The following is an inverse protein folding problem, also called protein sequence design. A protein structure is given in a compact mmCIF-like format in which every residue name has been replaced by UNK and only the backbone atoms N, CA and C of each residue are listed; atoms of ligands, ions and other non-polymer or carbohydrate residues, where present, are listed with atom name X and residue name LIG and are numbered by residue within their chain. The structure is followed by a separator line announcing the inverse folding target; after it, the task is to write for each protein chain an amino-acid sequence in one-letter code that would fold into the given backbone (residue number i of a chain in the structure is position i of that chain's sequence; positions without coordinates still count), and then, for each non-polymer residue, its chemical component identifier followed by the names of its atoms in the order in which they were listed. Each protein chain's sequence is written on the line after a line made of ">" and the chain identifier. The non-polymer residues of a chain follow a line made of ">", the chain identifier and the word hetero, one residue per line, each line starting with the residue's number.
data_IF_477560705186
#
_entry.id   IF_477560705186
#
_cell.length_a   1.000
_cell.length_b   1.000
_cell.length_c   1.000
_cell.angle_alpha   90.00
_cell.angle_beta   90.00
_cell.angle_gamma   90.00
#
_symmetry.space_group_name_H-M   'P 1'
#
loop_
_entity.id
_entity.type
_entity.pdbx_description
1 polymer ?
#
# COMPACT_ATOMS: atom_id res chain seq x y z
N UNK A 1 11.91 -45.75 -19.94
CA UNK A 1 12.47 -45.62 -21.26
C UNK A 1 11.55 -45.07 -21.71
N UNK A 2 11.81 -43.31 -22.36
CA UNK A 2 10.92 -43.03 -23.05
C UNK A 2 10.85 -43.08 -24.67
N UNK A 3 9.73 -42.77 -25.43
CA UNK A 3 9.80 -43.52 -26.65
C UNK A 3 10.95 -43.35 -27.69
N UNK A 4 11.68 -41.97 -27.28
CA UNK A 4 12.85 -41.20 -28.02
C UNK A 4 14.39 -41.03 -27.57
N UNK A 5 14.09 -42.07 -26.57
CA UNK A 5 15.64 -42.06 -26.16
C UNK A 5 16.21 -40.69 -25.69
N UNK A 6 15.64 -39.50 -25.63
CA UNK A 6 16.25 -38.14 -24.94
C UNK A 6 16.20 -37.80 -23.42
N UNK A 7 17.43 -37.21 -23.13
CA UNK A 7 17.73 -37.03 -21.60
C UNK A 7 16.10 -36.53 -21.06
N UNK A 8 15.57 -37.10 -19.78
CA UNK A 8 14.43 -36.16 -19.15
C UNK A 8 15.15 -35.32 -18.59
N UNK A 9 14.71 -33.83 -18.34
CA UNK A 9 14.83 -33.06 -17.64
C UNK A 9 13.61 -32.84 -16.42
N UNK A 10 13.86 -32.68 -15.30
CA UNK A 10 12.63 -32.43 -14.19
C UNK A 10 12.88 -31.69 -13.23
N UNK A 11 12.53 -30.45 -13.34
CA UNK A 11 12.14 -29.14 -12.32
C UNK A 11 11.22 -28.92 -11.59
N UNK A 12 10.63 -30.33 -11.61
CA UNK A 12 9.22 -30.15 -10.81
C UNK A 12 9.19 -29.96 -9.24
N UNK A 13 10.26 -30.40 -8.89
CA UNK A 13 10.26 -30.30 -7.04
C UNK A 13 10.53 -28.99 -7.06
N UNK A 14 11.15 -28.64 -7.44
CA UNK A 14 12.01 -26.88 -7.10
C UNK A 14 11.03 -26.41 -7.31
N UNK A 15 10.41 -26.39 -8.17
CA UNK A 15 8.84 -25.64 -8.96
C UNK A 15 7.91 -25.41 -7.49
N UNK A 16 7.55 -26.71 -7.20
CA UNK A 16 6.50 -26.85 -5.56
C UNK A 16 7.13 -26.06 -4.74
N UNK A 17 8.03 -26.39 -4.38
CA UNK A 17 9.17 -26.40 -2.85
C UNK A 17 8.94 -23.78 -3.23
N UNK A 18 9.06 -23.98 -4.36
CA UNK A 18 9.38 -22.59 -4.25
C UNK A 18 7.84 -21.97 -4.15
N UNK A 19 6.93 -22.34 -4.84
CA UNK A 19 5.46 -21.69 -5.04
C UNK A 19 4.65 -21.64 -3.17
N UNK A 20 5.26 -23.13 -2.73
CA UNK A 20 4.74 -23.34 -1.64
C UNK A 20 5.42 -22.82 -0.49
N UNK A 21 6.69 -22.49 -0.64
CA UNK A 21 7.11 -21.43 0.20
C UNK A 21 6.74 -20.30 0.42
N UNK A 22 6.72 -19.32 -0.86
CA UNK A 22 6.34 -18.19 -1.11
C UNK A 22 4.74 -18.15 -0.72
N UNK A 23 4.06 -18.88 -0.87
CA UNK A 23 2.72 -18.78 -0.87
C UNK A 23 2.36 -18.81 0.68
N UNK A 24 2.91 -19.67 1.37
CA UNK A 24 3.44 -19.31 2.86
C UNK A 24 3.77 -18.49 3.88
N UNK A 25 4.57 -17.68 2.99
CA UNK A 25 5.47 -16.28 3.02
C UNK A 25 4.59 -15.22 2.98
N UNK A 26 3.92 -14.99 1.99
CA UNK A 26 2.70 -14.56 1.45
C UNK A 26 1.41 -14.57 2.74
N UNK A 27 0.71 -15.65 3.13
CA UNK A 27 -0.13 -15.68 4.01
C UNK A 27 0.38 -15.15 5.24
N UNK A 28 1.51 -15.45 5.86
CA UNK A 28 2.42 -15.29 7.27
C UNK A 28 2.44 -13.39 7.10
N UNK A 29 2.70 -12.72 6.04
CA UNK A 29 2.60 -11.41 6.04
C UNK A 29 1.41 -10.72 5.39
N UNK A 30 0.55 -11.01 4.57
CA UNK A 30 -1.40 -10.51 5.19
C UNK A 30 -1.61 -10.89 6.78
N UNK A 31 -1.45 -12.17 7.08
CA UNK A 31 -2.21 -12.60 8.41
C UNK A 31 -1.49 -11.68 9.43
N UNK A 32 0.10 -11.43 9.60
CA UNK A 32 0.44 -10.02 9.95
C UNK A 32 0.03 -8.23 9.83
N UNK A 33 -0.60 -8.54 8.69
CA UNK A 33 -0.80 -6.74 7.98
C UNK A 33 -2.15 -6.98 9.24
N UNK A 34 -3.22 -8.13 9.10
CA UNK A 34 -4.67 -8.24 9.95
C UNK A 34 -4.45 -7.79 11.65
N UNK A 35 -3.76 -8.54 11.72
CA UNK A 35 -3.53 -9.11 13.29
C UNK A 35 -3.05 -7.73 13.98
N UNK A 36 -2.17 -7.22 13.18
CA UNK A 36 -1.72 -5.48 13.72
C UNK A 36 -2.43 -4.58 14.00
N UNK A 37 -3.81 -4.58 12.19
CA UNK A 37 -4.81 -3.31 12.37
C UNK A 37 -5.79 -3.96 13.71
N UNK A 38 -5.97 -5.55 13.47
CA UNK A 38 -6.85 -5.57 15.04
C UNK A 38 -6.60 -5.16 16.25
N UNK A 39 -5.03 -5.67 16.47
CA UNK A 39 -4.63 -5.25 17.88
C UNK A 39 -4.49 -4.06 18.30
N UNK A 40 -4.36 -3.05 16.88
CA UNK A 40 -4.00 -1.89 17.35
C UNK A 40 -5.40 -0.91 16.84
N UNK A 41 -6.38 -1.72 16.70
CA UNK A 41 -7.43 -1.03 16.34
C UNK A 41 -7.25 0.52 15.42
N UNK A 42 -7.00 -0.08 13.90
CA UNK A 42 -6.91 0.91 13.24
C UNK A 42 -7.87 0.66 12.27
N UNK A 43 -8.01 1.50 11.72
CA UNK A 43 -9.26 1.79 10.50
C UNK A 43 -9.13 0.69 9.76
N UNK A 44 -10.29 -0.20 9.16
CA UNK A 44 -10.13 -0.73 8.04
C UNK A 44 -10.43 0.13 6.38
N UNK A 45 -10.07 -0.12 5.39
CA UNK A 45 -9.90 0.45 4.40
C UNK A 45 -10.29 -0.52 2.88
N UNK A 46 -11.01 -0.12 2.23
CA UNK A 46 -11.07 -0.63 0.82
C UNK A 46 -10.04 -1.65 0.60
N UNK A 47 -8.34 -1.00 0.74
CA UNK A 47 -7.33 -1.38 0.67
C UNK A 47 -6.98 -2.99 1.53
N UNK A 48 -7.73 -2.93 2.54
CA UNK A 48 -7.33 -4.35 2.90
C UNK A 48 -8.81 -5.49 2.86
N UNK A 49 -9.86 -4.98 2.16
CA UNK A 49 -10.77 -5.82 1.15
C UNK A 49 -10.26 -6.70 0.45
N UNK A 50 -9.43 -5.75 -0.62
CA UNK A 50 -9.16 -5.73 -1.90
C UNK A 50 -7.69 -6.67 -1.57
N UNK A 51 -6.84 -6.94 -0.38
CA UNK A 51 -5.74 -7.46 -0.46
C UNK A 51 -6.71 -8.79 0.47
N UNK A 52 -7.68 -9.24 1.34
CA UNK A 52 -7.85 -9.97 1.36
C UNK A 52 -8.67 -10.89 -0.03
N UNK A 53 -9.64 -10.13 -0.59
CA UNK A 53 -9.80 -10.48 -1.87
C UNK A 53 -8.32 -11.15 -2.95
N UNK A 54 -7.29 -10.87 -2.99
CA UNK A 54 -5.74 -10.59 -3.57
C UNK A 54 -5.18 -12.11 -3.18
N UNK A 55 -5.52 -12.21 -1.47
CA UNK A 55 -5.41 -13.54 -0.80
C UNK A 55 -6.59 -14.70 -1.33
N UNK A 56 -7.36 -14.49 -1.22
CA UNK A 56 -8.26 -15.37 -0.82
C UNK A 56 -8.31 -15.84 -2.93
N UNK A 57 -8.07 -15.18 -3.80
CA UNK A 57 -7.51 -15.51 -4.96
C UNK A 57 -6.35 -16.26 -5.43
N UNK A 58 -5.32 -15.92 -4.62
CA UNK A 58 -4.05 -16.83 -4.45
C UNK A 58 -4.14 -17.79 -4.01
N UNK A 59 -4.73 -18.60 -3.09
CA UNK A 59 -5.00 -20.01 -2.85
C UNK A 59 -5.10 -21.00 -3.98
N UNK A 60 -6.46 -21.03 -4.66
CA UNK A 60 -6.46 -21.41 -6.10
C UNK A 60 -5.18 -21.45 -6.64
N UNK A 61 -4.26 -20.55 -6.83
CA UNK A 61 -3.25 -20.35 -8.09
C UNK A 61 -2.63 -21.41 -7.21
N UNK A 62 -1.84 -20.96 -5.79
CA UNK A 62 -1.21 -21.98 -5.48
C UNK A 62 -1.31 -23.61 -5.44
N UNK A 63 -2.66 -24.05 -5.23
CA UNK A 63 -3.28 -25.24 -5.13
C UNK A 63 -2.65 -25.75 -6.60
N UNK A 64 -3.29 -24.50 -7.45
CA UNK A 64 -3.02 -25.60 -8.84
C UNK A 64 -2.23 -25.80 -9.62
N UNK A 65 -0.80 -24.25 -9.28
CA UNK A 65 0.47 -24.89 -9.39
C UNK A 65 0.93 -26.22 -8.57
N UNK A 66 0.87 -26.12 -7.61
CA UNK A 66 1.20 -27.36 -6.85
C UNK A 66 0.30 -28.90 -7.17
N UNK A 67 -0.31 -28.78 -7.28
CA UNK A 67 -1.05 -30.03 -7.34
C UNK A 67 -1.65 -30.37 -8.65
N UNK A 68 -2.22 -29.65 -9.31
CA UNK A 68 -3.03 -29.16 -11.14
C UNK A 68 -1.50 -29.16 -11.95
N UNK A 69 -0.80 -28.79 -12.24
CA UNK A 69 0.47 -27.92 -13.21
C UNK A 69 1.77 -29.36 -12.36
N UNK A 70 2.15 -29.93 -11.31
CA UNK A 70 3.44 -30.30 -10.81
C UNK A 70 2.88 -31.93 -11.32
N UNK A 71 2.25 -32.70 -11.15
CA UNK A 71 1.66 -33.72 -11.26
C UNK A 71 1.46 -34.20 -13.01
N UNK A 72 1.03 -32.98 -13.68
CA UNK A 72 0.61 -32.82 -14.71
C UNK A 72 1.83 -32.61 -15.85
N UNK A 73 3.12 -32.46 -15.60
CA UNK A 73 4.17 -32.20 -16.52
C UNK A 73 4.67 -30.71 -16.00
N UNK A 74 4.35 -29.82 -15.47
CA UNK A 74 5.41 -28.68 -15.45
C UNK A 74 6.73 -28.73 -15.49
N UNK A 75 7.75 -28.28 -16.15
CA UNK A 75 8.87 -28.36 -15.95
C UNK A 75 9.34 -29.64 -16.31
N UNK A 76 8.91 -30.40 -16.99
CA UNK A 76 9.45 -32.52 -17.99
C UNK A 76 8.92 -31.81 -19.19
N UNK A 77 9.83 -32.82 -20.18
CA UNK A 77 9.55 -32.70 -21.69
C UNK A 77 8.06 -33.20 -21.81
N UNK A 78 7.24 -32.41 -22.98
CA UNK A 78 5.87 -33.03 -23.22
C UNK A 78 5.53 -34.30 -23.59
N UNK A 79 6.49 -35.06 -23.88
CA UNK A 79 6.45 -36.64 -25.35
C UNK A 79 6.79 -37.37 -23.69
N UNK A 80 6.68 -37.09 -22.66
CA UNK A 80 7.09 -37.93 -21.23
C UNK A 80 5.84 -37.95 -20.57
N UNK A 81 4.55 -37.37 -21.14
CA UNK A 81 3.22 -36.87 -20.63
C UNK A 81 2.39 -37.92 -21.12
N UNK A 82 1.31 -38.71 -20.61
CA UNK A 82 0.02 -39.39 -20.56
C UNK A 82 -0.82 -38.51 -21.47
N UNK A 83 -2.04 -38.60 -22.58
CA UNK A 83 -2.64 -37.71 -23.49
C UNK A 83 -3.75 -36.94 -22.20
N UNK A 84 -3.93 -37.94 -21.07
CA UNK A 84 -4.54 -37.26 -20.45
C UNK A 84 -4.27 -36.33 -19.18
N UNK A 85 -2.84 -36.79 -18.70
CA UNK A 85 -2.04 -35.72 -18.27
C UNK A 85 -1.94 -33.95 -19.00
N UNK A 86 -1.46 -34.48 -20.79
CA UNK A 86 -1.65 -33.12 -21.59
C UNK A 86 -2.92 -32.57 -21.31
N UNK A 87 -3.75 -33.27 -21.40
CA UNK A 87 -5.28 -32.31 -21.20
C UNK A 87 -5.45 -31.45 -20.06
N UNK A 88 -5.41 -32.11 -18.80
CA UNK A 88 -5.12 -31.98 -17.77
C UNK A 88 -4.60 -30.52 -17.57
N UNK A 89 -3.09 -30.73 -17.75
CA UNK A 89 -2.35 -29.53 -18.11
C UNK A 89 -2.89 -28.19 -18.68
N UNK A 90 -3.23 -28.90 -19.83
CA UNK A 90 -3.68 -27.25 -20.60
C UNK A 90 -5.50 -26.88 -19.92
N UNK A 91 -5.95 -27.63 -19.53
CA UNK A 91 -7.44 -26.91 -18.67
C UNK A 91 -6.65 -26.35 -17.21
N UNK A 92 -5.73 -26.88 -16.37
CA UNK A 92 -5.11 -26.08 -15.37
C UNK A 92 -4.60 -25.38 -15.72
N UNK A 93 -3.59 -24.93 -16.86
CA UNK A 93 -2.73 -23.79 -17.27
C UNK A 93 -3.90 -22.44 -17.59
N UNK A 94 -4.90 -23.09 -18.00
CA UNK A 94 -6.33 -22.11 -18.95
C UNK A 94 -6.90 -21.45 -17.06
N UNK A 95 -7.08 -22.53 -16.16
CA UNK A 95 -7.78 -21.84 -15.25
C UNK A 95 -6.35 -20.99 -14.52
N UNK A 96 -5.12 -21.16 -14.38
CA UNK A 96 -4.28 -20.25 -13.64
C UNK A 96 -4.36 -18.94 -14.55
N UNK A 97 -3.79 -18.68 -15.73
CA UNK A 97 -3.87 -18.10 -16.51
C UNK A 97 -4.98 -16.85 -16.53
N UNK A 98 -6.35 -16.97 -16.13
CA UNK A 98 -7.42 -16.40 -15.79
C UNK A 98 -7.24 -15.51 -14.67
N UNK A 99 -7.32 -16.67 -13.71
CA UNK A 99 -6.45 -15.77 -11.77
C UNK A 99 -5.21 -15.28 -11.74
N UNK A 100 -4.20 -15.56 -12.67
CA UNK A 100 -3.45 -14.39 -13.01
C UNK A 100 -3.83 -13.30 -13.29
N UNK A 101 -4.57 -12.44 -13.98
CA UNK A 101 -4.84 -11.63 -14.46
C UNK A 101 -5.71 -10.90 -13.50
N UNK A 102 -6.39 -11.54 -12.95
CA UNK A 102 -7.23 -11.45 -11.35
C UNK A 102 -6.62 -10.55 -10.36
N UNK A 103 -5.58 -11.84 -10.17
CA UNK A 103 -4.80 -11.16 -9.27
C UNK A 103 -3.80 -10.35 -9.37
N UNK A 104 -3.21 -9.91 -10.33
CA UNK A 104 -2.62 -8.63 -10.60
C UNK A 104 -3.55 -7.85 -11.02
N UNK A 105 -4.47 -7.57 -10.96
CA UNK A 105 -5.54 -6.74 -11.08
C UNK A 105 -6.15 -6.18 -9.56
N UNK A 106 -6.38 -7.08 -8.94
CA UNK A 106 -7.05 -6.83 -7.56
C UNK A 106 -5.72 -6.50 -6.59
N UNK A 107 -4.57 -7.02 -6.89
CA UNK A 107 -3.44 -6.14 -6.26
C UNK A 107 -2.31 -4.78 -6.26
N UNK A 108 -3.07 -4.67 -7.56
CA UNK A 108 -2.53 -3.21 -7.66
C UNK A 108 -3.87 -2.10 -7.64
N UNK A 109 -4.88 -2.55 -7.58
CA UNK A 109 -5.96 -1.89 -6.72
C UNK A 109 -5.69 -1.99 -5.62
N UNK A 110 -5.32 -2.92 -4.50
CA UNK A 110 -5.11 -2.98 -3.45
C UNK A 110 -4.24 -1.64 -2.94
N UNK A 111 -3.21 -1.22 -4.02
CA UNK A 111 -1.89 -0.61 -3.82
C UNK A 111 -2.43 0.99 -3.93
N UNK A 112 -2.99 0.84 -4.96
CA UNK A 112 -3.97 2.57 -5.48
C UNK A 112 -4.86 3.05 -4.57
N UNK A 113 -5.70 2.03 -4.00
CA UNK A 113 -6.58 2.23 -2.97
C UNK A 113 -5.84 2.73 -1.67
N UNK A 114 -5.14 2.00 -1.19
CA UNK A 114 -3.66 2.23 -0.41
C UNK A 114 -3.04 3.70 -0.33
N UNK A 115 -2.81 4.35 -1.86
CA UNK A 115 -2.34 5.85 -1.93
C UNK A 115 -3.07 6.65 -1.54
N UNK A 116 -4.89 6.34 -1.88
CA UNK A 116 -5.94 7.27 -1.82
C UNK A 116 -6.13 7.50 -0.59
N UNK A 117 -5.82 6.48 0.19
CA UNK A 117 -6.08 6.60 1.62
C UNK A 117 -5.02 7.71 2.79
N UNK A 118 -3.35 7.49 1.89
CA UNK A 118 -2.39 8.36 2.59
C UNK A 118 -2.43 9.95 2.17
N UNK A 119 -2.70 10.23 0.85
CA UNK A 119 -2.46 11.37 0.02
C UNK A 119 -3.81 11.71 -0.21
N UNK A 120 -4.33 13.41 1.07
CA UNK A 120 -5.12 14.09 0.98
C UNK A 120 -5.63 14.69 -0.69
N UNK A 121 -4.77 15.14 -1.24
CA UNK A 121 -4.63 16.19 -1.89
C UNK A 121 -5.44 16.01 -3.40
N UNK A 122 -6.20 16.91 -3.24
CA UNK A 122 -7.24 16.94 -4.50
C UNK A 122 -7.42 16.29 -5.94
N UNK A 123 -5.98 17.14 -6.29
CA UNK A 123 -5.83 17.36 -7.74
C UNK A 123 -4.52 15.35 -8.07
N UNK A 124 -4.19 15.20 -7.02
CA UNK A 124 -3.46 13.62 -6.96
C UNK A 124 -4.92 12.53 -6.96
N UNK A 125 -6.16 12.79 -5.78
CA UNK A 125 -6.64 11.54 -5.62
C UNK A 125 -7.71 11.93 -7.65
N UNK A 126 -7.48 12.70 -8.03
CA UNK A 126 -8.26 12.82 -9.43
C UNK A 126 -7.33 11.63 -10.40
N UNK A 127 -5.95 11.95 -10.56
CA UNK A 127 -5.19 10.89 -11.14
C UNK A 127 -5.23 9.50 -10.73
N UNK A 128 -5.30 9.09 -9.19
CA UNK A 128 -5.07 8.41 -8.74
C UNK A 128 -7.07 7.58 -8.89
N UNK A 129 -8.11 8.16 -9.12
CA UNK A 129 -9.10 7.28 -9.54
C UNK A 129 -9.25 7.10 -10.89
N UNK A 130 -8.63 8.01 -11.77
CA UNK A 130 -7.92 7.56 -13.18
C UNK A 130 -7.47 6.54 -13.18
N UNK A 131 -6.09 5.89 -12.55
CA UNK A 131 -5.45 4.77 -12.46
C UNK A 131 -6.16 3.54 -12.15
N UNK A 132 -7.71 3.85 -10.69
CA UNK A 132 -8.25 2.63 -10.77
C UNK A 132 -8.82 2.04 -12.09
N UNK A 133 -9.51 3.20 -12.80
CA UNK A 133 -10.60 3.31 -14.18
C UNK A 133 -9.70 2.33 -14.56
N UNK A 134 -8.26 2.58 -15.19
CA UNK A 134 -7.61 2.24 -16.61
C UNK A 134 -7.51 0.81 -15.66
N UNK A 135 -6.73 0.41 -14.49
CA UNK A 135 -6.36 -0.89 -13.96
C UNK A 135 -7.66 -1.50 -13.65
N UNK A 136 -8.85 -1.68 -13.68
CA UNK A 136 -10.22 -1.98 -13.64
C UNK A 136 -10.46 -2.30 -15.08
N UNK A 137 -10.17 -1.42 -16.35
CA UNK A 137 -10.56 -1.90 -17.62
C UNK A 137 -9.47 -2.95 -18.29
N UNK A 138 -8.49 -2.28 -17.99
CA UNK A 138 -7.35 -3.50 -18.27
C UNK A 138 -6.98 -5.16 -18.02
N UNK A 139 -7.70 -4.97 -16.37
CA UNK A 139 -8.01 -6.47 -15.82
C UNK A 139 -9.26 -7.18 -16.93
N UNK A 140 -10.29 -6.27 -16.48
CA UNK A 140 -11.39 -6.98 -17.26
C UNK A 140 -11.39 -7.23 -19.17
N UNK A 141 -10.55 -6.50 -19.45
CA UNK A 141 -10.35 -6.58 -21.38
C UNK A 141 -9.46 -7.88 -20.99
N UNK A 142 -8.26 -7.90 -20.13
CA UNK A 142 -7.61 -9.36 -20.22
C UNK A 142 -7.78 -10.90 -19.34
N UNK A 143 -8.88 -10.25 -18.80
CA UNK A 143 -9.40 -11.63 -17.77
C UNK A 143 -10.45 -12.05 -19.40
N UNK A 144 -11.26 -11.09 -19.90
CA UNK A 144 -11.74 -11.57 -21.33
C UNK A 144 -11.40 -12.12 -22.18
N UNK A 145 -10.57 -11.82 -22.54
CA UNK A 145 -9.41 -12.34 -23.82
C UNK A 145 -8.81 -13.41 -23.22
N UNK A 146 -8.83 -13.92 -21.86
CA UNK A 146 -7.81 -15.04 -21.37
C UNK A 146 -9.16 -16.10 -21.71
N UNK A 147 -10.50 -15.65 -21.09
CA UNK A 147 -11.57 -16.71 -21.39
C UNK A 147 -12.21 -16.92 -22.44
N UNK A 148 -12.04 -15.88 -23.47
CA UNK A 148 -12.41 -16.25 -24.93
C UNK A 148 -11.45 -16.39 -25.75
N UNK A 149 -10.47 -17.05 -25.26
CA UNK A 149 -9.35 -16.77 -26.38
C UNK A 149 -9.29 -17.98 -27.12
N UNK A 150 -9.99 -19.04 -27.02
CA UNK A 150 -9.94 -19.74 -28.07
C UNK A 150 -11.74 -20.39 -28.58
N UNK A 151 -11.91 -20.73 -30.04
CA UNK A 151 -13.48 -20.52 -30.44
C UNK A 151 -13.19 -22.24 -30.56
N UNK A 152 -13.78 -23.01 -30.46
CA UNK A 152 -14.44 -23.26 -29.28
C UNK A 152 -13.67 -23.51 -27.95
N UNK A 153 -13.89 -22.89 -27.01
CA UNK A 153 -13.26 -22.64 -25.52
C UNK A 153 -12.01 -23.64 -25.23
N UNK A 154 -13.29 -25.34 -25.21
CA UNK A 154 -12.40 -26.37 -25.29
C UNK A 154 -11.62 -26.84 -26.32
N UNK A 155 -11.21 -25.80 -27.13
CA UNK A 155 -10.08 -26.23 -27.84
C UNK A 155 -8.87 -25.64 -27.44
N UNK A 156 -8.90 -25.03 -26.77
CA UNK A 156 -7.64 -24.40 -25.79
C UNK A 156 -6.79 -25.67 -24.68
N UNK A 157 -7.57 -27.03 -24.45
CA UNK A 157 -7.02 -27.84 -24.13
C UNK A 157 -7.04 -29.26 -24.94
N UNK A 158 -8.02 -29.18 -25.81
CA UNK A 158 -7.49 -30.11 -26.94
C UNK A 158 -7.14 -29.97 -28.08
N UNK A 159 -6.16 -28.89 -28.12
CA UNK A 159 -5.66 -28.64 -29.67
C UNK A 159 -4.07 -29.62 -29.93
N UNK A 160 -3.95 -30.01 -28.39
CA UNK A 160 -2.54 -30.98 -28.90
C UNK A 160 -2.93 -32.21 -29.91
N UNK A 161 -3.79 -32.30 -29.47
CA UNK A 161 -4.53 -33.49 -30.39
C UNK A 161 -4.63 -33.63 -31.73
N UNK A 162 -4.22 -32.44 -32.44
CA UNK A 162 -4.60 -32.38 -33.69
C UNK A 162 -6.07 -33.27 -34.13
N UNK A 163 -6.66 -33.58 -33.72
CA UNK A 163 -7.97 -34.04 -33.97
C UNK A 163 -9.42 -33.11 -34.19
N UNK A 164 -9.62 -32.49 -33.05
CA UNK A 164 -9.98 -30.74 -32.79
C UNK A 164 -10.23 -30.10 -34.38
N UNK A 165 -11.34 -29.06 -34.57
CA UNK A 165 -10.96 -28.18 -35.18
C UNK A 165 -11.41 -27.19 -34.53
N UNK A 166 -10.19 -25.77 -34.42
CA UNK A 166 -10.51 -24.66 -33.97
C UNK A 166 -9.53 -23.29 -33.82
N UNK A 167 -9.93 -22.22 -33.79
CA UNK A 167 -9.09 -21.08 -33.90
C UNK A 167 -8.99 -20.37 -32.31
N UNK A 168 -7.62 -20.68 -31.70
CA UNK A 168 -6.85 -19.74 -30.94
C UNK A 168 -6.30 -18.51 -31.28
N UNK A 169 -6.29 -17.48 -30.73
CA UNK A 169 -5.34 -16.37 -30.49
C UNK A 169 -4.12 -16.73 -30.49
N UNK A 170 -3.27 -15.92 -30.73
CA UNK A 170 -1.97 -16.14 -30.35
C UNK A 170 -1.58 -15.48 -29.34
N UNK A 171 -1.19 -17.14 -28.22
CA UNK A 171 -0.71 -16.71 -26.97
C UNK A 171 0.55 -15.91 -26.72
N UNK A 172 1.29 -15.90 -27.56
CA UNK A 172 2.66 -15.11 -27.46
C UNK A 172 1.87 -13.57 -27.58
N UNK A 173 1.05 -12.57 -28.88
CA UNK A 173 0.56 -11.80 -28.77
C UNK A 173 0.00 -11.05 -27.31
N UNK A 174 -1.19 -12.11 -26.84
CA UNK A 174 -1.66 -11.84 -25.42
C UNK A 174 -1.04 -11.38 -24.36
N UNK A 175 0.16 -12.35 -24.24
CA UNK A 175 1.12 -12.61 -22.95
C UNK A 175 2.34 -11.26 -23.44
N UNK A 176 2.31 -11.34 -24.66
CA UNK A 176 3.78 -9.47 -24.63
C UNK A 176 2.97 -8.67 -24.58
N UNK A 177 1.48 -8.51 -25.20
CA UNK A 177 0.97 -7.37 -25.08
C UNK A 177 0.95 -7.05 -23.63
N UNK A 178 -0.06 -8.08 -22.63
CA UNK A 178 -0.47 -7.72 -21.14
C UNK A 178 0.92 -7.70 -20.47
N UNK A 179 2.12 -8.28 -20.77
CA UNK A 179 3.30 -8.08 -19.82
C UNK A 179 3.81 -7.02 -20.18
N UNK A 180 3.84 -6.13 -21.34
CA UNK A 180 4.36 -4.99 -21.76
C UNK A 180 3.65 -3.40 -20.72
N UNK A 181 2.34 -3.96 -20.91
CA UNK A 181 1.21 -2.86 -20.44
C UNK A 181 0.81 -3.12 -18.70
N UNK A 182 1.68 -4.16 -18.05
CA UNK A 182 1.73 -4.42 -16.80
C UNK A 182 2.99 -3.99 -16.21
N UNK A 183 4.12 -4.01 -16.74
CA UNK A 183 5.36 -3.46 -16.65
C UNK A 183 5.23 -2.06 -16.57
N UNK A 184 4.36 -1.44 -17.60
CA UNK A 184 3.92 -0.01 -17.51
C UNK A 184 3.31 0.72 -16.87
N UNK A 185 2.32 -0.07 -15.96
CA UNK A 185 1.44 0.42 -15.04
C UNK A 185 2.38 0.19 -13.72
N UNK A 186 3.79 -0.74 -13.33
CA UNK A 186 3.89 -0.88 -11.98
C UNK A 186 5.04 0.42 -12.64
N UNK A 187 5.31 0.96 -13.44
CA UNK A 187 6.29 2.25 -13.63
C UNK A 187 5.18 3.17 -12.95
N UNK A 188 4.28 3.38 -13.59
CA UNK A 188 3.25 4.40 -13.11
C UNK A 188 3.03 4.15 -11.69
N UNK A 189 2.50 3.49 -11.35
CA UNK A 189 2.47 3.22 -9.49
C UNK A 189 3.17 3.73 -9.14
N UNK A 190 4.27 3.05 -8.86
CA UNK A 190 6.13 3.26 -8.81
C UNK A 190 6.03 4.81 -8.62
N UNK A 191 5.67 5.39 -9.94
CA UNK A 191 5.83 6.95 -10.06
C UNK A 191 4.98 7.92 -8.95
N UNK A 192 3.80 7.57 -8.84
CA UNK A 192 2.79 8.09 -8.19
C UNK A 192 3.27 8.84 -6.83
N UNK A 193 3.57 8.31 -6.10
CA UNK A 193 4.14 8.54 -4.84
C UNK A 193 5.05 9.73 -5.06
N UNK A 194 6.34 9.73 -5.92
CA UNK A 194 7.70 10.12 -6.16
C UNK A 194 7.16 11.71 -6.35
N UNK A 195 6.25 11.52 -7.32
CA UNK A 195 5.46 13.50 -7.52
C UNK A 195 5.20 13.81 -6.34
N UNK A 196 4.34 13.23 -5.54
CA UNK A 196 4.33 14.38 -3.88
C UNK A 196 5.22 14.07 -3.61
N UNK A 197 6.41 13.80 -3.27
CA UNK A 197 7.07 13.40 -2.40
C UNK A 197 8.08 15.34 -2.78
N UNK A 198 8.08 15.28 -4.18
CA UNK A 198 8.61 16.81 -4.92
C UNK A 198 7.88 17.97 -4.26
N UNK A 199 6.49 17.89 -3.66
CA UNK A 199 5.64 19.05 -4.24
C UNK A 199 5.53 19.30 -2.58
N UNK A 200 5.69 18.46 -1.32
CA UNK A 200 5.13 18.42 -0.09
C UNK A 200 6.41 18.21 0.94
N UNK A 201 6.21 18.99 1.94
CA UNK A 201 7.06 19.60 2.76
C UNK A 201 6.80 18.21 3.96
N UNK A 202 6.46 17.11 3.35
CA UNK A 202 6.14 16.34 4.45
C UNK A 202 7.07 15.69 5.59
N UNK A 203 6.30 15.40 6.57
CA UNK A 203 7.11 14.81 7.71
C UNK A 203 8.12 13.27 7.79
N UNK A 204 9.11 13.07 8.40
CA UNK A 204 10.24 12.54 7.63
C UNK A 204 9.62 10.82 7.85
N UNK A 205 8.24 11.01 8.89
CA UNK A 205 7.85 9.68 8.80
C UNK A 205 7.36 9.07 7.50
N UNK A 206 6.52 10.28 7.19
CA UNK A 206 6.01 10.10 5.68
C UNK A 206 7.11 9.62 4.49
N UNK A 207 8.03 10.23 4.85
CA UNK A 207 9.30 10.43 3.66
C UNK A 207 9.54 8.72 3.87
N UNK A 208 9.87 8.36 5.02
CA UNK A 208 10.50 6.75 5.17
C UNK A 208 9.36 5.80 4.65
N UNK A 209 7.66 6.12 4.69
CA UNK A 209 7.06 5.03 4.10
C UNK A 209 7.10 5.33 3.03
N UNK A 210 6.94 6.11 1.77
CA UNK A 210 7.41 6.20 0.70
C UNK A 210 8.68 5.42 0.07
N UNK A 211 9.30 5.76 0.91
CA UNK A 211 10.88 5.30 0.62
C UNK A 211 10.69 4.03 0.51
N UNK A 212 10.48 3.28 1.52
CA UNK A 212 10.22 1.68 1.83
C UNK A 212 9.25 1.06 0.79
N UNK A 213 7.97 2.01 0.11
CA UNK A 213 7.13 1.14 -1.15
C UNK A 213 8.30 1.91 -2.28
N UNK A 214 9.03 2.46 -2.66
CA UNK A 214 9.71 2.90 -4.00
C UNK A 214 10.32 1.96 -3.75
N UNK A 215 11.21 1.81 -2.74
CA UNK A 215 12.28 0.35 -2.87
C UNK A 215 11.52 -1.05 -3.35
N UNK A 216 10.11 -1.74 -2.78
CA UNK A 216 9.55 -2.29 -3.27
C UNK A 216 8.86 -2.65 -4.60
N UNK A 217 8.55 -1.72 -4.63
CA UNK A 217 8.08 -1.01 -6.61
C UNK A 217 9.25 -1.17 -7.21
N UNK A 218 10.39 -0.52 -7.17
CA UNK A 218 11.37 -1.26 -7.97
C UNK A 218 11.32 -2.36 -7.92
N UNK A 219 11.67 -3.63 -6.92
CA UNK A 219 11.78 -4.94 -6.82
C UNK A 219 10.43 -5.32 -7.58
N UNK A 220 9.44 -5.25 -7.68
CA UNK A 220 8.87 -6.21 -8.22
C UNK A 220 8.21 -5.53 -10.14
N UNK A 221 8.92 -3.83 -10.56
CA UNK A 221 9.28 -3.83 -11.76
C UNK A 221 10.38 -4.93 -12.19
N UNK A 222 11.37 -5.08 -11.46
CA UNK A 222 12.23 -5.95 -11.89
C UNK A 222 11.91 -7.28 -11.81
N UNK A 223 11.10 -7.87 -11.36
CA UNK A 223 10.56 -8.40 -11.36
C UNK A 223 9.29 -9.21 -13.01
N UNK A 224 8.82 -8.26 -12.87
CA UNK A 224 8.07 -8.28 -14.14
C UNK A 224 8.80 -8.32 -15.62
N UNK A 225 10.08 -7.43 -15.25
CA UNK A 225 10.76 -7.70 -16.47
C UNK A 225 11.63 -8.76 -16.97
N UNK A 226 11.25 -9.67 -15.83
CA UNK A 226 12.40 -11.32 -15.79
C UNK A 226 11.72 -11.89 -16.87
N UNK A 227 9.85 -11.55 -15.63
CA UNK A 227 9.26 -12.37 -16.47
C UNK A 227 8.70 -12.37 -18.17
N UNK A 228 8.53 -11.24 -18.74
CA UNK A 228 8.92 -10.85 -20.12
C UNK A 228 9.72 -11.77 -20.89
N UNK A 229 10.97 -11.12 -20.52
CA UNK A 229 12.39 -11.88 -20.68
C UNK A 229 11.84 -13.47 -20.62
N UNK A 230 11.45 -13.92 -20.19
CA UNK A 230 11.32 -15.52 -19.60
C UNK A 230 9.96 -15.55 -20.63
N UNK A 231 9.48 -14.94 -21.00
CA UNK A 231 8.21 -15.17 -21.80
C UNK A 231 8.62 -15.01 -23.82
N UNK A 232 9.12 -13.87 -23.71
CA UNK A 232 9.77 -13.96 -25.16
C UNK A 232 11.03 -15.12 -25.51
N UNK A 233 11.83 -15.50 -24.40
CA UNK A 233 12.34 -16.85 -24.56
C UNK A 233 11.69 -17.92 -24.59
N UNK A 234 10.54 -18.26 -24.42
CA UNK A 234 9.84 -19.26 -24.59
C UNK A 234 8.77 -19.21 -25.56
N UNK A 235 8.69 -17.87 -26.41
CA UNK A 235 7.78 -18.36 -27.51
C UNK A 235 8.66 -17.88 -28.74
N UNK A 236 9.54 -18.31 -28.68
CA UNK A 236 11.07 -17.97 -29.64
C UNK A 236 10.95 -19.69 -30.28
N UNK A 237 10.84 -20.85 -29.50
CA UNK A 237 10.88 -22.25 -29.89
C UNK A 237 9.66 -22.86 -29.35
N UNK A 238 8.89 -22.23 -30.20
CA UNK A 238 7.44 -23.17 -29.68
C UNK A 238 7.17 -24.42 -30.61
N UNK A 239 8.18 -25.34 -30.98
CA UNK A 239 7.85 -26.41 -31.86
C UNK A 239 8.30 -27.63 -30.89
N UNK A 240 9.32 -27.25 -30.10
CA UNK A 240 10.02 -28.69 -29.04
C UNK A 240 9.54 -28.66 -28.13
N UNK A 241 8.66 -27.79 -27.12
CA UNK A 241 8.38 -28.33 -25.68
C UNK A 241 7.82 -27.01 -25.10
N UNK A 242 6.19 -26.68 -25.08
CA UNK A 242 5.42 -26.09 -24.51
C UNK A 242 5.48 -26.52 -23.06
N UNK A 243 5.48 -27.09 -22.39
CA UNK A 243 5.62 -27.89 -21.39
C UNK A 243 7.15 -26.97 -20.20
N UNK A 244 8.09 -27.31 -21.26
CA UNK A 244 8.97 -27.15 -20.62
C UNK A 244 9.81 -25.65 -20.37
N UNK A 245 9.24 -24.61 -22.07
CA UNK A 245 10.01 -23.44 -21.92
C UNK A 245 8.70 -22.27 -21.28
N UNK A 246 7.57 -22.77 -20.74
CA UNK A 246 6.51 -21.58 -20.33
C UNK A 246 7.13 -22.34 -18.86
N UNK A 247 7.96 -22.93 -17.72
CA UNK A 247 8.32 -22.98 -16.65
C UNK A 247 8.61 -22.27 -15.99
N UNK A 248 9.59 -21.21 -16.75
CA UNK A 248 10.32 -20.28 -16.06
C UNK A 248 9.64 -19.03 -16.17
N UNK A 249 8.57 -19.04 -17.14
CA UNK A 249 7.32 -17.93 -16.67
C UNK A 249 6.49 -18.17 -16.45
N UNK A 250 6.19 -19.04 -15.72
CA UNK A 250 5.23 -19.31 -14.68
C UNK A 250 5.81 -19.32 -13.38
N UNK A 251 7.45 -19.64 -13.19
CA UNK A 251 8.04 -19.17 -12.08
C UNK A 251 8.21 -18.00 -11.73
N UNK A 252 8.19 -16.97 -12.72
CA UNK A 252 8.83 -15.19 -12.57
C UNK A 252 7.52 -14.95 -12.03
N UNK A 253 6.11 -15.68 -12.69
CA UNK A 253 4.62 -14.92 -12.33
C UNK A 253 4.31 -15.28 -11.03
N UNK A 254 4.84 -16.34 -10.29
CA UNK A 254 4.50 -16.83 -8.81
C UNK A 254 5.38 -15.80 -7.96
N UNK A 255 6.72 -15.12 -8.67
CA UNK A 255 6.99 -14.79 -7.50
C UNK A 255 7.13 -13.58 -7.69
N UNK A 256 6.65 -12.82 -8.42
CA UNK A 256 6.16 -11.46 -9.15
C UNK A 256 5.01 -11.07 -8.02
N UNK A 257 3.93 -12.62 -8.15
CA UNK A 257 2.83 -11.90 -7.61
C UNK A 257 2.72 -12.18 -6.09
N UNK A 258 3.46 -13.10 -5.26
CA UNK A 258 3.82 -13.27 -3.90
C UNK A 258 4.71 -11.93 -3.47
N UNK A 259 5.93 -11.41 -4.10
CA UNK A 259 6.31 -10.01 -3.56
C UNK A 259 5.69 -9.15 -3.86
N UNK A 260 4.58 -9.13 -4.73
CA UNK A 260 3.72 -7.85 -4.75
C UNK A 260 2.67 -7.84 -3.72
N UNK A 261 2.09 -8.89 -3.20
CA UNK A 261 1.69 -9.00 -1.91
C UNK A 261 2.13 -8.65 -0.60
N UNK A 262 3.86 -9.11 -0.88
CA UNK A 262 4.39 -8.55 0.54
C UNK A 262 5.02 -7.46 0.17
N UNK A 263 5.14 -6.17 -0.82
CA UNK A 263 5.29 -5.19 -0.92
C UNK A 263 3.67 -4.64 -0.46
N UNK A 264 2.86 -5.07 -1.12
CA UNK A 264 1.48 -4.13 -0.04
C UNK A 264 1.01 -4.02 1.15
N UNK A 265 1.72 -5.25 1.90
CA UNK A 265 1.83 -5.58 3.57
C UNK A 265 3.38 -4.52 4.14
N UNK A 266 3.57 -4.28 3.25
CA UNK A 266 4.96 -3.38 4.07
C UNK A 266 4.58 -2.38 4.95
N UNK A 267 3.53 -1.60 4.25
CA UNK A 267 3.29 -0.17 4.83
C UNK A 267 2.77 -0.67 6.66
N UNK A 268 1.88 -1.86 6.66
CA UNK A 268 1.40 -1.67 7.85
C UNK A 268 2.29 -2.88 8.95
N UNK A 269 3.03 -3.43 8.08
CA UNK A 269 4.32 -4.14 9.05
C UNK A 269 5.02 -2.88 9.75
N UNK A 270 5.38 -1.85 9.24
CA UNK A 270 6.24 -0.58 9.61
C UNK A 270 5.45 -0.64 10.37
N UNK A 271 4.43 -0.12 10.53
CA UNK A 271 3.16 0.65 12.03
C UNK A 271 3.54 -0.39 13.08
N UNK A 272 3.87 -1.86 12.80
CA UNK A 272 4.02 -2.96 13.99
C UNK A 272 5.94 -2.80 14.31
N UNK A 273 6.34 -2.64 13.34
CA UNK A 273 7.18 -2.21 13.84
C UNK A 273 7.82 -1.05 14.85
N UNK A 274 7.58 0.40 14.34
CA UNK A 274 7.30 1.48 14.92
C UNK A 274 6.57 1.19 16.25
N UNK A 275 6.23 0.69 16.36
CA UNK A 275 5.19 -0.08 17.83
C UNK A 275 5.76 -0.79 18.80
N UNK A 276 6.39 -1.59 18.05
CA UNK A 276 7.12 -2.97 18.52
C UNK A 276 8.59 -2.88 19.12
N UNK A 277 9.29 -1.67 18.84
CA UNK A 277 10.50 -1.28 18.68
C UNK A 277 10.80 0.13 18.77
N UNK A 278 10.32 0.78 19.83
CA UNK A 278 9.91 2.08 19.94
C UNK A 278 11.40 2.52 20.10
N UNK A 279 12.63 2.04 21.17
CA UNK A 279 13.60 2.20 21.59
C UNK A 279 14.92 1.77 20.21
N UNK A 280 14.58 1.47 19.01
CA UNK A 280 15.54 1.10 17.54
C UNK A 280 15.02 2.26 16.94
N UNK A 281 14.11 3.20 16.87
CA UNK A 281 13.80 4.08 15.37
C UNK A 281 13.57 5.46 16.07
N UNK A 282 14.06 5.04 17.48
CA UNK A 282 14.31 7.03 18.45
C UNK A 282 12.86 7.40 18.87
N UNK A 283 13.05 7.62 19.62
CA UNK A 283 12.06 8.67 20.86
C UNK A 283 11.24 9.58 19.99
N UNK A 284 10.90 9.63 20.16
CA UNK A 284 9.00 10.56 20.00
C UNK A 284 7.46 9.83 20.03
N UNK A 285 7.45 8.91 21.10
CA UNK A 285 5.56 8.84 21.58
C UNK A 285 5.25 10.42 21.84
N UNK A 286 4.70 10.90 21.10
CA UNK A 286 3.76 11.33 21.20
C UNK A 286 2.80 11.20 20.11
N UNK A 287 1.16 10.78 20.79
CA UNK A 287 -0.02 10.87 19.84
C UNK A 287 -0.02 10.87 18.85
N UNK A 288 -0.48 9.63 17.92
CA UNK A 288 -1.78 9.34 17.09
C UNK A 288 -2.79 9.21 17.42
N UNK A 289 -3.50 10.42 17.71
CA UNK A 289 -5.07 10.24 17.86
C UNK A 289 -5.60 10.16 16.23
N UNK A 290 -5.58 9.07 15.50
CA UNK A 290 -6.57 8.57 14.84
C UNK A 290 -7.92 9.31 15.00
N UNK A 291 -8.50 10.05 14.31
CA UNK A 291 -10.14 11.23 14.75
C UNK A 291 -11.01 10.18 15.37
N UNK A 292 -11.60 10.61 16.28
CA UNK A 292 -13.02 9.78 17.18
C UNK A 292 -13.27 11.62 17.26
N UNK A 293 -14.56 12.23 16.19
CA UNK A 293 -15.20 13.59 16.28
C UNK A 293 -16.43 12.90 17.15
N UNK A 294 -16.53 12.72 18.03
CA UNK A 294 -17.58 12.87 19.52
C UNK A 294 -17.01 13.94 20.35
N UNK A 295 -17.91 15.19 19.88
CA UNK A 295 -18.51 16.18 21.08
C UNK A 295 -18.91 15.61 22.25
N UNK A 296 -18.40 15.83 23.21
CA UNK A 296 -19.24 15.59 24.97
C UNK A 296 -18.48 16.69 25.65
N UNK A 297 -19.71 17.82 25.46
CA UNK A 297 -19.67 18.77 27.16
C UNK A 297 -19.75 18.17 27.98
N UNK A 298 -19.04 18.17 28.92
CA UNK A 298 -19.00 17.33 30.72
C UNK A 298 -18.47 18.49 31.19
N UNK A 299 -18.63 19.73 32.08
CA UNK A 299 -18.53 20.18 33.43
C UNK A 299 -17.57 19.12 34.41
N UNK A 300 -16.65 19.67 34.54
CA UNK A 300 -15.65 19.23 36.00
C UNK A 300 -16.95 19.17 37.02
N UNK A 301 -16.37 18.34 37.71
CA UNK A 301 -16.45 18.95 39.34
C UNK A 301 -14.48 18.54 39.86
N UNK A 302 -13.92 18.99 40.51
CA UNK A 302 -12.15 19.19 41.15
C UNK A 302 -12.64 17.66 41.98
N UNK A 303 -11.16 17.07 42.18
CA UNK A 303 -10.95 16.59 43.77
C UNK A 303 -9.15 17.03 43.49
N UNK A 304 -8.34 17.49 44.29
CA UNK A 304 -7.32 17.93 45.37
C UNK A 304 -6.94 16.11 44.94
N UNK A 305 -5.99 16.22 44.31
CA UNK A 305 -4.45 14.97 44.64
C UNK A 305 -2.72 15.44 44.20
N UNK A 306 -2.55 15.40 45.52
CA UNK A 306 -0.91 15.53 45.50
C UNK A 306 -0.74 15.09 44.31
N UNK A 307 0.40 15.69 43.53
CA UNK A 307 1.66 14.96 42.72
C UNK A 307 2.59 15.80 42.33
N UNK A 308 4.13 15.53 42.91
CA UNK A 308 4.98 15.78 42.93
C UNK A 308 5.63 16.77 41.48
N UNK A 309 5.76 17.83 41.06
CA UNK A 309 6.29 18.19 39.61
C UNK A 309 7.55 18.76 39.85
N UNK A 310 8.58 18.13 39.42
CA UNK A 310 9.92 17.86 39.01
C UNK A 310 9.99 18.72 38.03
N UNK A 311 9.99 20.00 38.20
CA UNK A 311 10.40 21.15 37.29
C UNK A 311 10.78 22.72 37.53
N UNK A 312 11.94 23.19 37.21
CA UNK A 312 12.29 24.28 37.81
C UNK A 312 11.32 25.60 37.78
N UNK A 313 11.28 25.96 39.05
CA UNK A 313 9.80 27.27 38.92
C UNK A 313 11.17 28.48 39.05
N UNK A 314 11.64 29.19 38.09
CA UNK A 314 11.99 30.55 38.15
C UNK A 314 10.85 31.31 38.71
N UNK A 315 11.39 31.75 40.17
CA UNK A 315 10.64 32.60 40.45
C UNK A 315 11.09 34.38 40.24
N UNK A 316 9.92 34.91 39.86
CA UNK A 316 9.89 35.98 39.32
C UNK A 316 9.44 37.17 40.61
N UNK A 317 10.02 37.93 41.15
CA UNK A 317 10.09 38.55 42.26
C UNK A 317 8.58 39.82 41.64
N UNK A 318 7.33 39.64 42.41
CA UNK A 318 6.73 40.65 42.23
C UNK A 318 6.67 41.75 43.08
N UNK A 319 7.06 42.72 42.38
CA UNK A 319 7.33 44.42 43.16
C UNK A 319 6.32 44.18 43.82
N UNK A 320 6.27 45.25 44.95
CA UNK A 320 5.47 45.36 46.13
C UNK A 320 4.24 46.41 45.59
N UNK A 321 2.95 45.61 45.76
CA UNK A 321 1.41 46.48 45.83
C UNK A 321 1.53 47.63 46.76
N UNK A 322 1.00 48.65 45.60
CA UNK A 322 1.19 49.89 46.12
C UNK A 322 -0.52 49.81 46.79
N UNK A 323 0.00 50.96 47.72
CA UNK A 323 -2.12 50.81 48.44
C UNK A 323 -2.88 51.72 47.69
N UNK A 324 -3.71 50.81 47.31
CA UNK A 324 -5.33 51.50 46.39
C UNK A 324 -6.19 51.69 46.84
N UNK A 325 -6.48 53.02 47.04
CA UNK A 325 -7.79 53.94 48.05
C UNK A 325 -9.45 53.21 47.05
N UNK A 326 -10.22 53.35 48.33
CA UNK A 326 -11.58 52.67 47.73
C UNK A 326 -12.30 52.57 46.75
N UNK A 327 -11.93 53.35 45.73
CA UNK A 327 -13.17 53.49 45.01
C UNK A 327 -12.57 53.69 43.05
N UNK A 328 -11.94 52.35 42.90
CA UNK A 328 -11.61 52.02 41.65
C UNK A 328 -11.96 50.67 41.05
N UNK A 329 -12.16 50.55 40.08
CA UNK A 329 -12.39 48.89 39.14
C UNK A 329 -11.36 48.59 39.32
N UNK A 330 -10.70 47.58 39.73
CA UNK A 330 -9.69 46.71 38.96
C UNK A 330 -9.70 46.05 38.17
N UNK A 331 -9.28 45.91 36.67
CA UNK A 331 -9.42 45.35 35.55
C UNK A 331 -8.03 44.48 35.58
N UNK A 332 -8.19 43.12 36.31
CA UNK A 332 -6.54 42.09 36.17
C UNK A 332 -6.65 41.67 34.77
N UNK A 333 -5.77 41.22 33.66
CA UNK A 333 -5.74 40.78 32.42
C UNK A 333 -5.04 39.77 32.18
N UNK A 334 -5.07 38.53 32.35
CA UNK A 334 -4.63 37.23 32.80
C UNK A 334 -4.18 36.67 30.86
N UNK A 335 -2.98 36.49 30.45
CA UNK A 335 -3.15 35.84 29.06
C UNK A 335 -2.62 34.72 29.12
N UNK A 336 -2.97 34.11 28.14
CA UNK A 336 -2.03 32.59 28.61
C UNK A 336 -1.27 32.67 27.31
N UNK A 337 -0.29 32.48 27.29
CA UNK A 337 1.20 32.64 26.27
C UNK A 337 1.23 30.91 26.23
N UNK A 338 1.20 30.26 25.32
CA UNK A 338 1.34 29.36 24.01
C UNK A 338 2.39 29.40 23.24
N UNK A 339 4.01 28.83 24.28
CA UNK A 339 4.92 28.54 23.45
C UNK A 339 4.76 27.27 22.70
N UNK A 340 4.67 27.30 21.45
CA UNK A 340 4.89 26.64 20.13
C UNK A 340 6.36 26.10 20.00
N UNK A 341 7.13 25.26 20.00
CA UNK A 341 8.31 24.61 20.38
C UNK A 341 9.31 24.63 18.87
N UNK A 342 9.02 25.71 17.79
CA UNK A 342 9.83 26.03 17.01
C UNK A 342 9.86 27.68 16.31
N UNK A 343 9.79 28.47 17.24
CA UNK A 343 10.36 30.04 17.19
C UNK A 343 11.77 30.32 17.98
N UNK A 344 12.78 29.34 17.51
CA UNK A 344 13.76 30.21 17.93
C UNK A 344 14.07 31.77 17.12
N UNK A 345 14.04 32.86 17.95
CA UNK A 345 14.75 34.06 17.84
C UNK A 345 13.80 35.24 16.99
N UNK A 346 12.79 35.96 17.23
CA UNK A 346 12.96 37.48 16.63
C UNK A 346 12.74 38.17 17.53
N UNK A 347 13.59 39.03 18.07
CA UNK A 347 13.44 40.07 19.41
C UNK A 347 12.51 40.81 18.52
N UNK A 348 11.19 41.25 19.04
CA UNK A 348 10.15 41.79 18.84
C UNK A 348 11.07 43.27 20.02
N UNK A 349 11.43 43.89 19.89
CA UNK A 349 11.49 45.47 20.62
C UNK A 349 9.73 45.40 21.01
N UNK A 350 9.32 45.63 22.13
CA UNK A 350 8.38 46.15 22.04
C UNK A 350 8.61 47.84 22.21
N UNK A 351 7.42 48.55 21.35
CA UNK A 351 7.39 49.83 21.52
C UNK A 351 6.94 50.13 22.57
N UNK A 352 6.82 50.99 23.85
CA UNK A 352 6.29 51.45 24.49
C UNK A 352 5.21 52.53 24.05
N UNK A 353 3.86 52.01 24.29
CA UNK A 353 2.79 52.40 23.82
C UNK A 353 1.64 53.79 24.97
N UNK A 354 2.76 54.25 24.78
CA UNK A 354 2.46 56.01 25.21
C UNK A 354 1.06 56.05 25.14
N UNK A 355 0.10 56.14 25.10
CA UNK A 355 -1.42 56.09 25.40
C UNK A 355 -1.73 57.49 25.92
N UNK A 356 -1.98 58.52 25.13
CA UNK A 356 -2.33 59.81 26.54
C UNK A 356 -3.91 59.79 26.77
N UNK A 357 -4.38 59.89 28.20
CA UNK A 357 -5.50 60.15 28.84
C UNK A 357 -6.12 61.28 28.59
N UNK A 358 -6.80 60.90 28.39
CA UNK A 358 -8.26 61.82 27.88
C UNK A 358 -9.18 61.95 29.11
N UNK A 359 -8.80 62.60 29.94
CA UNK A 359 -9.83 62.93 31.11
C UNK A 359 -10.78 64.00 30.31
N UNK A 360 -12.19 63.77 30.38
CA UNK A 360 -13.16 64.83 30.38
C UNK A 360 -13.53 64.97 31.86
N UNK A 361 -13.34 65.77 32.67
CA UNK A 361 -13.70 66.04 33.74
C UNK A 361 -15.09 67.47 33.32
N UNK A 362 -16.17 67.28 33.12
CA UNK A 362 -17.04 68.35 32.93
C UNK A 362 -17.76 68.72 34.16
N UNK A 363 -17.28 69.57 35.08
CA UNK A 363 -17.77 70.61 36.10
C UNK A 363 -18.97 71.07 36.03
N UNK A 364 -19.82 70.85 37.21
CA UNK A 364 -20.85 71.78 36.88
C UNK A 364 -20.57 73.12 38.00
N UNK A 365 -20.29 73.83 38.00
CA UNK A 365 -20.46 75.02 38.83
C UNK A 365 -21.14 75.98 38.56
N UNK A 366 -22.34 76.25 39.38
CA UNK A 366 -23.24 77.12 39.31
C UNK A 366 -22.72 78.92 39.55
N UNK A 367 -23.43 79.67 38.52
CA UNK A 367 -23.33 81.14 38.61
C UNK A 367 -24.20 82.05 39.55
N UNK A 368 -24.08 82.44 40.42
CA UNK A 368 -24.90 83.42 40.79
C UNK A 368 -24.41 84.96 40.72
N UNK A 369 -25.51 85.72 40.94
CA UNK A 369 -25.31 87.51 40.67
C UNK A 369 -24.92 88.44 39.13
N UNK A 370 -26.15 88.66 38.82
CA UNK A 370 -26.58 89.74 38.81
C UNK A 370 -28.09 90.26 38.01
#
# INVERSE_FOLDING_TARGET
>A
MNLCGAPVRSETAGFVVLNDVMGTLSGVFCLTRFVTKFAYKLPFGIDDLLMLITMLLSIPCISINSYGLAPNGIGTDIWTLTPDQITRFGRNFYALAIMYFLLQTTLKLTLVFFYLRIFPAAEFRRTLWGTVAFITVYGLTFVLVAIFQCQPISYFWTKWDHEHEGKCASINAITWSSAAINIAMDFWILGLPLTQLRKMSLDWRKKIAIGLMFSAGIFVTIMSILRLYATIVAGRDPQNNVSWEYSPAIKWSTIETNVGIWCACMPTIRVLFVRLFPKILGETTRYINYGSSKGANSRAPGKSGNQMSLGTTSKVDRAPRAKISPSGITCDRTYDVEYADNDEAYLVHMKELNLPFHGNRSGAESSESL
#
